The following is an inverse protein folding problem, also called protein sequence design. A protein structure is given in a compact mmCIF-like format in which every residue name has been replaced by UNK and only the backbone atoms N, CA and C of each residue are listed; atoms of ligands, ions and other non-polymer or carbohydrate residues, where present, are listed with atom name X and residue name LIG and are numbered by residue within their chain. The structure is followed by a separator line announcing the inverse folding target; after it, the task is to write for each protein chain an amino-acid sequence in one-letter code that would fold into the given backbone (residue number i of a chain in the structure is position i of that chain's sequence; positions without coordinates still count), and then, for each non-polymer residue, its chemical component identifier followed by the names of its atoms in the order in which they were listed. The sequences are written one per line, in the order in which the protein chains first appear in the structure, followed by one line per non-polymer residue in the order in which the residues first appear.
data_IF_766336736953
#
_entry.id   IF_766336736953
#
_cell.length_a   1.000
_cell.length_b   1.000
_cell.length_c   1.000
_cell.angle_alpha   90.00
_cell.angle_beta   90.00
_cell.angle_gamma   90.00
#
_symmetry.space_group_name_H-M   'P 1'
#
loop_
_entity.id
_entity.type
_entity.pdbx_description
1 polymer ?
#
# COMPACT_ATOMS: atom_id res chain seq x y z
N UNK A 1 -2.53 44.62 51.07
CA UNK A 1 -3.52 45.52 51.31
C UNK A 1 -3.01 46.91 50.13
N UNK A 2 -3.66 46.60 49.04
CA UNK A 2 -3.90 47.76 48.19
C UNK A 2 -5.18 47.91 47.11
N UNK A 3 -5.78 48.38 47.10
CA UNK A 3 -7.56 48.23 46.39
C UNK A 3 -7.40 48.14 44.86
N UNK A 4 -8.76 47.57 44.50
CA UNK A 4 -9.82 47.30 43.70
C UNK A 4 -9.97 48.84 43.43
N UNK A 5 -10.14 48.97 41.87
CA UNK A 5 -10.78 50.24 41.68
C UNK A 5 -11.39 49.53 39.86
N UNK A 6 -12.98 49.32 40.46
CA UNK A 6 -13.41 49.07 38.80
C UNK A 6 -13.96 50.48 37.68
N UNK A 7 -14.08 50.73 36.81
CA UNK A 7 -14.28 51.43 35.99
C UNK A 7 -15.45 50.34 34.84
N UNK A 8 -16.69 50.55 35.00
CA UNK A 8 -17.72 50.53 33.68
C UNK A 8 -17.65 51.60 32.81
N UNK A 9 -17.80 50.92 31.70
CA UNK A 9 -18.40 52.35 30.48
C UNK A 9 -19.02 50.95 29.33
N UNK A 10 -20.17 51.15 29.31
CA UNK A 10 -21.07 50.90 28.36
C UNK A 10 -21.17 52.33 26.76
N UNK A 11 -21.23 51.04 25.93
CA UNK A 11 -21.78 52.24 24.76
C UNK A 11 -21.98 51.44 23.52
N UNK A 12 -23.12 51.60 23.29
CA UNK A 12 -24.25 50.99 22.48
C UNK A 12 -23.59 52.16 21.29
N UNK A 13 -23.41 51.61 19.64
CA UNK A 13 -23.35 52.43 18.63
C UNK A 13 -24.41 51.41 17.51
N UNK A 14 -25.39 51.42 17.46
CA UNK A 14 -26.07 50.76 16.42
C UNK A 14 -25.64 50.84 15.05
N UNK A 15 -25.37 50.10 14.06
CA UNK A 15 -25.20 50.27 12.70
C UNK A 15 -26.51 50.56 11.97
N UNK A 16 -26.89 51.38 10.98
CA UNK A 16 -27.90 51.31 9.91
C UNK A 16 -27.93 50.24 8.92
N UNK A 17 -29.59 50.22 9.00
CA UNK A 17 -29.96 48.89 8.23
C UNK A 17 -29.44 49.46 6.13
N UNK A 18 -29.01 49.15 5.53
CA UNK A 18 -29.57 49.05 4.35
C UNK A 18 -30.58 48.08 3.68
N UNK A 19 -31.30 48.63 3.05
CA UNK A 19 -32.44 48.27 2.52
C UNK A 19 -31.72 47.45 1.17
N UNK A 20 -32.38 46.36 0.78
CA UNK A 20 -31.90 45.10 -0.41
C UNK A 20 -32.87 45.67 -1.60
N UNK A 21 -31.90 45.81 -2.54
CA UNK A 21 -33.31 46.09 -3.49
C UNK A 21 -34.21 44.50 -4.42
N UNK A 22 -35.27 44.78 -4.76
CA UNK A 22 -36.41 43.47 -4.76
C UNK A 22 -35.65 42.92 -6.22
N UNK A 23 -35.82 41.57 -6.46
CA UNK A 23 -35.12 40.56 -7.27
C UNK A 23 -36.39 40.30 -8.45
N UNK A 24 -36.00 40.60 -9.72
CA UNK A 24 -37.09 39.83 -10.49
C UNK A 24 -37.47 38.56 -10.89
N UNK A 25 -38.66 38.87 -10.68
CA UNK A 25 -39.21 37.43 -11.25
C UNK A 25 -38.74 36.26 -12.62
N UNK A 26 -37.74 35.32 -12.01
CA UNK A 26 -37.32 34.90 -13.13
C UNK A 26 -38.25 33.93 -13.83
N UNK A 27 -38.98 33.46 -14.55
CA UNK A 27 -39.62 32.26 -15.15
C UNK A 27 -39.41 31.10 -14.88
N UNK A 28 -39.39 30.37 -14.04
CA UNK A 28 -39.60 28.74 -13.80
C UNK A 28 -39.37 27.95 -15.18
N UNK A 29 -38.58 27.96 -16.36
CA UNK A 29 -38.32 26.33 -17.05
C UNK A 29 -38.19 25.63 -16.03
N UNK A 30 -38.56 24.58 -16.07
CA UNK A 30 -38.37 23.23 -15.12
C UNK A 30 -37.82 22.05 -16.29
N UNK A 31 -36.20 22.41 -16.39
CA UNK A 31 -35.57 21.85 -16.50
C UNK A 31 -35.13 20.67 -15.48
N UNK A 32 -35.66 19.06 -15.31
CA UNK A 32 -35.45 18.20 -14.78
C UNK A 32 -33.90 17.87 -14.76
N UNK A 33 -32.94 18.66 -13.91
CA UNK A 33 -31.87 18.06 -13.87
C UNK A 33 -31.85 17.14 -13.16
N UNK A 34 -31.29 15.94 -13.98
CA UNK A 34 -30.87 15.00 -13.01
C UNK A 34 -29.73 15.31 -11.95
N UNK A 35 -30.33 14.77 -10.48
CA UNK A 35 -29.80 14.98 -9.57
C UNK A 35 -28.75 14.09 -9.78
N UNK A 36 -27.47 14.33 -9.98
CA UNK A 36 -26.23 13.45 -9.88
C UNK A 36 -26.09 13.35 -8.35
N UNK A 37 -26.48 11.82 -7.80
CA UNK A 37 -26.70 11.45 -6.77
C UNK A 37 -24.94 11.78 -5.84
N UNK A 38 -24.59 12.16 -5.05
CA UNK A 38 -23.38 12.38 -4.24
C UNK A 38 -22.82 10.88 -4.19
N UNK A 39 -21.48 10.97 -4.72
CA UNK A 39 -20.57 10.17 -4.59
C UNK A 39 -20.24 9.52 -3.17
N UNK A 40 -20.15 8.07 -3.67
CA UNK A 40 -20.04 7.15 -1.90
C UNK A 40 -18.65 7.55 -1.85
N UNK A 41 -18.60 8.33 -0.64
CA UNK A 41 -16.95 8.76 -0.23
C UNK A 41 -16.67 7.90 0.47
N UNK A 42 -15.02 6.91 0.70
CA UNK A 42 -14.85 6.54 1.51
C UNK A 42 -13.50 7.01 1.48
N UNK A 43 -12.79 6.69 2.85
CA UNK A 43 -11.31 7.04 3.44
C UNK A 43 -10.50 5.79 3.89
N UNK A 44 -9.05 5.93 3.56
CA UNK A 44 -8.19 4.86 4.48
C UNK A 44 -7.28 5.93 4.83
N UNK A 45 -6.78 5.27 6.21
CA UNK A 45 -5.37 6.08 6.65
C UNK A 45 -4.51 4.89 7.41
N UNK A 46 -3.13 5.17 6.60
CA UNK A 46 -2.15 3.93 6.95
C UNK A 46 -0.84 5.15 7.63
N UNK A 47 -0.76 4.55 9.24
CA UNK A 47 0.22 5.09 10.04
C UNK A 47 0.67 4.31 10.84
N UNK A 48 2.29 4.30 10.58
CA UNK A 48 3.09 3.84 11.71
C UNK A 48 2.89 4.56 12.90
N UNK A 49 2.78 3.94 13.91
CA UNK A 49 2.65 5.13 15.35
C UNK A 49 3.87 4.66 15.69
N UNK A 50 4.99 3.95 15.38
CA UNK A 50 5.90 3.67 16.67
C UNK A 50 6.00 3.05 18.12
N UNK A 51 5.88 2.10 17.81
CA UNK A 51 5.89 1.14 19.36
C UNK A 51 6.53 2.11 20.43
N UNK A 52 6.14 2.19 21.50
CA UNK A 52 6.74 2.74 22.92
C UNK A 52 7.99 1.81 23.08
N UNK A 53 8.05 0.51 22.67
CA UNK A 53 9.32 -0.40 23.15
C UNK A 53 10.54 0.00 22.17
N UNK A 54 10.46 0.49 20.74
CA UNK A 54 11.15 1.24 19.52
C UNK A 54 11.35 2.70 19.93
N UNK A 55 10.45 3.06 20.55
CA UNK A 55 10.78 5.11 20.90
C UNK A 55 12.04 5.17 21.88
N UNK A 56 13.11 5.67 21.73
CA UNK A 56 14.02 6.41 22.35
C UNK A 56 13.85 7.65 22.82
N UNK A 57 14.02 8.05 24.14
CA UNK A 57 13.99 9.51 24.99
C UNK A 57 14.96 9.88 24.71
N UNK A 58 16.02 9.53 24.21
CA UNK A 58 17.17 10.23 24.93
C UNK A 58 18.31 9.85 23.72
N UNK A 59 18.27 10.49 22.75
CA UNK A 59 19.96 10.22 21.34
C UNK A 59 20.76 9.95 22.17
N UNK A 60 21.38 10.19 23.46
CA UNK A 60 22.63 9.67 23.57
C UNK A 60 22.05 8.40 24.76
N UNK A 61 21.46 8.12 25.37
CA UNK A 61 20.94 6.97 26.40
C UNK A 61 20.18 6.23 24.98
N UNK A 62 20.82 5.88 24.60
CA UNK A 62 20.24 4.39 23.69
C UNK A 62 19.29 3.18 24.47
N UNK A 63 19.79 3.25 25.94
CA UNK A 63 18.82 2.03 26.18
C UNK A 63 17.48 2.55 26.72
N UNK A 64 17.18 3.93 26.92
CA UNK A 64 15.91 4.57 27.71
C UNK A 64 14.86 4.63 26.40
N UNK A 65 13.68 3.61 26.72
CA UNK A 65 12.61 3.81 26.27
C UNK A 65 11.38 3.63 26.85
N UNK A 66 10.40 4.93 25.45
CA UNK A 66 9.40 5.23 26.15
C UNK A 66 8.23 4.38 26.86
N UNK A 67 8.36 2.91 26.60
CA UNK A 67 7.43 2.16 27.20
C UNK A 67 7.80 2.00 28.41
N UNK A 68 9.03 1.88 29.23
CA UNK A 68 9.49 2.61 30.75
C UNK A 68 8.82 3.63 31.04
N UNK A 69 7.64 4.80 30.69
CA UNK A 69 7.30 5.66 31.42
C UNK A 69 5.95 5.67 31.00
N UNK A 70 5.30 5.63 31.82
CA UNK A 70 3.67 5.54 31.51
C UNK A 70 3.23 6.30 31.00
N UNK A 71 3.27 7.81 31.65
CA UNK A 71 3.01 9.10 31.09
C UNK A 71 3.07 9.76 29.84
N UNK A 72 4.28 9.35 29.15
CA UNK A 72 5.02 9.77 28.06
C UNK A 72 4.11 9.01 26.77
N UNK A 73 3.99 7.41 26.92
CA UNK A 73 3.20 6.54 26.08
C UNK A 73 1.62 6.58 25.65
N UNK A 74 1.45 7.00 26.81
CA UNK A 74 -0.20 6.95 27.31
C UNK A 74 -0.29 8.45 26.50
N UNK A 75 0.28 9.70 27.14
CA UNK A 75 -0.11 10.65 26.60
C UNK A 75 0.27 10.89 24.85
N UNK A 76 1.38 10.29 24.58
CA UNK A 76 1.78 10.24 22.70
C UNK A 76 0.23 9.33 22.06
N UNK A 77 -0.07 8.38 22.70
CA UNK A 77 -1.08 7.37 21.94
C UNK A 77 -2.79 7.91 22.17
N UNK A 78 -2.61 8.58 23.34
CA UNK A 78 -4.08 9.64 23.26
C UNK A 78 -4.12 10.50 22.32
N UNK A 79 -3.07 11.18 22.06
CA UNK A 79 -3.33 12.55 21.12
C UNK A 79 -3.02 11.49 19.83
N UNK A 80 -2.51 10.71 19.64
CA UNK A 80 -2.50 9.90 18.32
C UNK A 80 -4.18 9.48 17.84
N UNK A 81 -4.30 8.92 18.61
CA UNK A 81 -5.62 7.96 18.93
C UNK A 81 -7.25 9.54 18.96
N UNK A 82 -6.60 10.78 19.66
CA UNK A 82 -7.49 11.63 18.96
C UNK A 82 -7.44 12.33 17.44
N UNK A 83 -6.51 12.45 16.94
CA UNK A 83 -6.21 12.62 15.65
C UNK A 83 -6.52 11.96 14.35
N UNK A 84 -6.52 10.43 15.43
CA UNK A 84 -7.37 9.30 13.82
C UNK A 84 -9.16 9.48 14.50
N UNK A 85 -9.27 9.67 15.35
CA UNK A 85 -11.11 9.62 15.54
C UNK A 85 -11.23 11.04 15.11
N UNK A 86 -10.78 12.38 14.88
CA UNK A 86 -10.82 13.33 14.51
C UNK A 86 -10.90 13.70 12.94
N UNK A 87 -9.97 12.83 11.80
CA UNK A 87 -9.56 12.34 10.61
C UNK A 87 -11.29 11.31 10.65
N UNK A 88 -11.26 10.62 11.27
CA UNK A 88 -12.93 9.53 10.88
C UNK A 88 -12.41 8.99 9.87
N UNK A 89 -11.42 8.16 9.19
CA UNK A 89 -11.49 6.94 8.01
C UNK A 89 -12.39 6.69 8.45
N UNK A 90 -12.86 6.12 6.99
CA UNK A 90 -13.66 4.87 6.77
C UNK A 90 -13.02 3.73 7.48
N UNK A 91 -11.49 3.50 6.77
CA UNK A 91 -10.68 2.33 7.49
C UNK A 91 -9.47 2.36 8.44
N UNK A 92 -9.03 2.45 8.87
CA UNK A 92 -7.57 2.66 9.64
C UNK A 92 -6.55 1.80 9.90
N UNK A 93 -5.57 1.99 9.47
CA UNK A 93 -4.74 0.70 9.35
C UNK A 93 -3.45 1.15 10.47
N UNK A 94 -2.76 0.64 11.14
CA UNK A 94 -1.81 1.37 11.87
C UNK A 94 -0.86 0.15 11.97
N UNK A 95 0.56 0.47 11.82
CA UNK A 95 1.29 -0.40 12.38
C UNK A 95 2.49 -0.10 13.62
N UNK A 96 3.20 -0.91 14.18
CA UNK A 96 4.07 -0.90 15.04
C UNK A 96 2.90 -0.41 16.39
N UNK A 97 1.85 -1.05 16.21
CA UNK A 97 0.85 -0.86 17.46
C UNK A 97 1.36 -1.93 18.59
N UNK A 98 1.41 -1.68 19.96
CA UNK A 98 2.15 -2.33 20.95
C UNK A 98 1.13 -3.27 21.66
N UNK A 99 0.85 -4.45 21.01
CA UNK A 99 0.22 -5.39 21.10
C UNK A 99 0.10 -6.22 22.53
N UNK A 100 1.49 -6.15 22.93
CA UNK A 100 2.34 -6.55 24.23
C UNK A 100 1.56 -5.70 25.76
N UNK A 101 1.11 -4.34 25.18
CA UNK A 101 0.98 -3.74 26.35
C UNK A 101 -0.70 -3.90 26.71
N UNK A 102 -1.63 -4.39 27.61
CA UNK A 102 -2.76 -4.80 27.53
C UNK A 102 -3.68 -3.42 27.82
N UNK A 103 -3.06 -2.13 28.63
CA UNK A 103 -4.10 -1.03 29.03
C UNK A 103 -3.52 0.17 27.55
N UNK A 104 -2.68 -0.15 26.95
CA UNK A 104 -2.57 0.77 25.47
C UNK A 104 -3.79 -0.14 24.68
N UNK A 105 -4.22 -1.41 24.37
CA UNK A 105 -4.64 -2.18 23.73
C UNK A 105 -6.22 -1.96 24.05
N UNK A 106 -6.61 -1.73 25.06
CA UNK A 106 -7.74 -1.38 26.34
C UNK A 106 -7.85 -0.30 25.21
N UNK A 107 -7.44 0.80 25.44
CA UNK A 107 -7.69 2.27 25.88
C UNK A 107 -8.25 2.54 24.22
N UNK A 108 -7.11 1.77 22.83
CA UNK A 108 -7.80 1.79 21.88
C UNK A 108 -8.99 1.09 20.98
N UNK A 109 -9.35 -0.03 21.54
CA UNK A 109 -10.24 -1.04 21.69
C UNK A 109 -11.11 -0.26 22.25
N UNK A 110 -11.75 0.19 23.40
CA UNK A 110 -12.41 1.21 23.84
C UNK A 110 -13.21 2.32 22.91
N UNK A 111 -12.01 3.63 22.60
CA UNK A 111 -12.34 4.38 22.09
C UNK A 111 -12.95 4.55 20.73
N UNK A 112 -11.87 3.49 19.69
CA UNK A 112 -12.11 2.91 18.74
C UNK A 112 -14.25 2.70 18.53
N UNK A 113 -14.30 1.66 19.41
CA UNK A 113 -15.35 1.12 19.38
C UNK A 113 -16.34 2.18 19.81
N UNK A 114 -16.50 3.08 20.55
CA UNK A 114 -17.06 4.28 20.91
C UNK A 114 -17.57 5.38 19.37
N UNK A 115 -16.57 5.15 18.73
CA UNK A 115 -16.81 6.22 17.70
C UNK A 115 -17.24 5.14 16.80
N UNK A 116 -18.06 3.74 16.92
CA UNK A 116 -18.62 3.05 15.46
C UNK A 116 -17.71 1.87 14.71
N UNK A 117 -16.16 1.82 15.43
CA UNK A 117 -15.20 1.10 14.65
C UNK A 117 -15.34 -0.87 15.29
N UNK A 118 -14.95 -1.61 14.05
CA UNK A 118 -15.16 -2.94 14.36
C UNK A 118 -13.08 -2.48 14.66
N UNK A 119 -12.31 -3.83 15.38
CA UNK A 119 -10.99 -3.58 15.61
C UNK A 119 -10.44 -4.65 15.63
N UNK A 120 -9.59 -4.98 14.61
CA UNK A 120 -8.55 -6.24 14.60
C UNK A 120 -7.25 -6.34 14.65
N UNK A 121 -6.82 -7.02 15.34
CA UNK A 121 -5.43 -6.59 16.11
C UNK A 121 -4.00 -7.89 15.61
N UNK A 122 -3.03 -8.02 15.47
CA UNK A 122 -2.37 -8.88 14.96
C UNK A 122 -1.15 -9.02 15.71
N UNK A 123 -0.55 -9.57 16.43
CA UNK A 123 1.12 -9.36 16.65
C UNK A 123 2.52 -9.98 16.40
N UNK A 124 3.39 -9.09 15.83
CA UNK A 124 4.17 -10.04 15.25
C UNK A 124 4.28 -11.42 16.00
N UNK A 125 5.08 -12.49 15.32
CA UNK A 125 5.32 -13.35 15.92
C UNK A 125 6.77 -13.45 16.91
N UNK A 126 6.92 -14.53 17.55
CA UNK A 126 8.15 -14.52 18.50
C UNK A 126 7.99 -13.56 19.58
N UNK A 127 6.74 -13.09 19.96
CA UNK A 127 6.76 -12.28 20.68
C UNK A 127 6.89 -10.96 21.01
N UNK A 128 7.38 -10.25 19.68
CA UNK A 128 8.01 -9.34 19.21
C UNK A 128 7.43 -7.77 20.31
N UNK A 129 6.28 -8.17 20.75
CA UNK A 129 5.52 -7.20 21.58
C UNK A 129 4.63 -6.20 20.57
N UNK A 130 5.34 -5.74 19.56
CA UNK A 130 4.48 -4.57 18.33
C UNK A 130 3.28 -5.77 17.53
N UNK A 131 2.88 -5.19 16.55
CA UNK A 131 2.08 -5.38 15.68
C UNK A 131 1.05 -4.65 14.87
N UNK A 132 0.13 -5.37 14.20
CA UNK A 132 -1.03 -4.11 13.69
C UNK A 132 -2.07 -3.95 14.13
N UNK A 133 -2.97 -3.08 14.07
CA UNK A 133 -4.11 -2.61 14.12
C UNK A 133 -4.82 -2.42 12.64
N UNK A 134 -5.83 -3.09 12.74
CA UNK A 134 -7.10 -2.70 11.67
C UNK A 134 -8.29 -2.05 12.34
N UNK A 135 -8.63 -0.90 12.00
CA UNK A 135 -10.12 -0.91 12.32
C UNK A 135 -11.20 0.09 11.01
N UNK A 136 -12.30 -0.81 11.32
CA UNK A 136 -13.66 -0.42 10.13
C UNK A 136 -14.69 0.11 10.61
N UNK A 137 -14.90 1.37 10.35
CA UNK A 137 -16.06 2.34 10.55
C UNK A 137 -17.37 0.82 10.17
N UNK A 138 -18.09 0.78 11.01
CA UNK A 138 -19.33 0.14 10.75
C UNK A 138 -20.58 0.53 9.85
N UNK A 139 -20.54 2.16 10.19
CA UNK A 139 -21.40 2.73 8.85
C UNK A 139 -20.92 2.44 7.46
N UNK A 140 -19.91 2.69 7.28
CA UNK A 140 -19.15 2.13 5.65
C UNK A 140 -19.01 0.48 5.44
N UNK A 141 -18.85 0.23 6.05
CA UNK A 141 -18.38 -1.94 5.76
C UNK A 141 -18.66 -2.29 6.80
N UNK A 142 -19.20 -3.81 6.47
CA UNK A 142 -19.57 -5.05 7.18
C UNK A 142 -18.59 -5.45 6.91
N UNK A 143 -17.86 -6.63 7.83
CA UNK A 143 -16.71 -7.68 7.52
C UNK A 143 -17.33 -8.71 7.52
N UNK A 144 -16.74 -9.04 6.05
CA UNK A 144 -17.14 -10.75 5.64
C UNK A 144 -16.48 -11.83 6.61
N UNK A 145 -14.73 -11.06 6.64
CA UNK A 145 -13.82 -12.62 6.76
C UNK A 145 -13.21 -11.70 7.61
N UNK A 146 -11.98 -12.16 8.06
CA UNK A 146 -10.54 -11.53 8.54
C UNK A 146 -9.90 -13.17 8.42
N UNK A 147 -8.64 -12.44 8.03
CA UNK A 147 -7.09 -13.90 8.07
C UNK A 147 -5.89 -12.97 8.40
N UNK A 148 -5.38 -13.85 9.03
CA UNK A 148 -4.40 -13.61 9.67
C UNK A 148 -3.33 -14.40 9.10
N UNK A 149 -2.27 -13.49 8.11
CA UNK A 149 -0.66 -14.25 7.44
C UNK A 149 0.36 -13.72 8.52
N UNK A 150 0.86 -15.29 8.86
CA UNK A 150 1.90 -15.00 9.60
C UNK A 150 3.09 -15.50 8.32
N UNK A 151 4.24 -14.79 8.40
CA UNK A 151 5.33 -15.05 7.04
C UNK A 151 6.20 -15.98 7.73
N UNK A 152 6.26 -16.34 9.34
CA UNK A 152 7.40 -17.47 9.82
C UNK A 152 8.81 -17.43 9.08
N UNK A 153 9.00 -15.83 8.79
CA UNK A 153 10.64 -15.65 8.24
C UNK A 153 11.21 -14.98 9.68
N UNK A 154 12.44 -14.23 8.26
CA UNK A 154 13.49 -14.22 9.61
C UNK A 154 13.26 -12.66 10.26
N UNK A 155 12.11 -11.92 9.56
CA UNK A 155 11.65 -10.65 10.29
C UNK A 155 10.31 -10.66 11.34
N UNK A 156 10.33 -12.09 11.84
CA UNK A 156 8.32 -11.85 12.09
C UNK A 156 7.39 -11.19 12.22
N UNK A 157 7.49 -11.20 10.83
CA UNK A 157 6.45 -9.83 10.00
C UNK A 157 4.82 -10.69 10.04
N UNK A 158 3.97 -9.61 9.95
CA UNK A 158 2.55 -10.47 9.66
C UNK A 158 1.84 -9.82 8.48
N UNK A 159 0.83 -9.71 8.36
CA UNK A 159 -0.14 -9.09 7.57
C UNK A 159 -1.35 -9.89 8.08
N UNK A 160 -2.58 -8.43 7.84
CA UNK A 160 -3.74 -9.03 8.26
C UNK A 160 -4.84 -8.40 6.70
N UNK A 161 -5.27 -9.80 6.56
CA UNK A 161 -6.40 -9.14 5.25
C UNK A 161 -8.04 -9.13 6.16
N UNK A 162 -8.63 -8.06 5.32
CA UNK A 162 -10.22 -8.06 5.79
C UNK A 162 -11.25 -8.30 4.84
N UNK A 163 -11.81 -9.18 4.26
CA UNK A 163 -13.00 -8.84 3.42
C UNK A 163 -14.00 -8.20 3.93
N UNK A 164 -14.30 -7.38 2.76
CA UNK A 164 -15.28 -6.02 3.60
C UNK A 164 -16.31 -5.80 2.21
N UNK A 165 -17.80 -5.67 3.04
CA UNK A 165 -18.81 -5.52 2.45
C UNK A 165 -18.87 -3.45 2.50
N UNK A 166 -19.21 -3.12 1.38
CA UNK A 166 -19.59 -1.76 1.21
C UNK A 166 -21.28 -1.40 1.66
N UNK A 167 -21.72 -0.83 2.94
CA UNK A 167 -22.76 -0.58 3.00
C UNK A 167 -23.58 0.56 2.51
N UNK A 168 -22.52 1.51 1.97
CA UNK A 168 -22.89 3.48 1.71
C UNK A 168 -23.89 2.68 0.53
N UNK A 169 -25.28 3.04 0.16
CA UNK A 169 -25.34 2.72 -0.67
C UNK A 169 -24.75 3.99 -1.92
N UNK A 170 -24.38 3.23 -3.02
CA UNK A 170 -24.13 3.11 -4.01
C UNK A 170 -24.54 5.03 -4.81
N UNK A 171 -26.22 4.44 -4.86
CA UNK A 171 -27.18 5.41 -5.83
C UNK A 171 -28.12 5.22 -5.32
N UNK A 172 -29.34 6.34 -5.39
CA UNK A 172 -30.26 6.54 -4.85
C UNK A 172 -31.45 5.06 -5.17
N UNK A 173 -31.53 5.11 -6.75
CA UNK A 173 -32.59 4.36 -7.32
C UNK A 173 -32.17 3.43 -8.46
N UNK A 174 -30.66 2.26 -8.29
CA UNK A 174 -30.59 1.37 -8.65
C UNK A 174 -30.36 -0.26 -7.83
N UNK A 175 -31.68 -1.15 -7.77
CA UNK A 175 -31.78 -2.65 -7.98
C UNK A 175 -30.27 -2.97 -8.23
N UNK A 176 -28.90 -2.31 -8.39
CA UNK A 176 -28.13 -3.06 -8.95
C UNK A 176 -27.35 -4.24 -8.52
N UNK A 177 -27.87 -5.71 -8.42
CA UNK A 177 -27.11 -7.21 -8.41
C UNK A 177 -25.92 -6.47 -8.59
N UNK A 178 -24.45 -6.12 -7.89
CA UNK A 178 -23.19 -6.31 -8.00
C UNK A 178 -22.43 -6.33 -6.70
N UNK A 179 -21.39 -7.25 -6.93
CA UNK A 179 -21.02 -7.38 -5.16
C UNK A 179 -20.09 -5.97 -4.89
N UNK A 180 -20.42 -5.64 -3.73
CA UNK A 180 -19.75 -4.81 -2.96
C UNK A 180 -18.58 -4.68 -2.30
N UNK A 181 -17.90 -5.61 -2.69
CA UNK A 181 -16.91 -6.25 -1.67
C UNK A 181 -15.25 -5.60 -2.50
N UNK A 182 -14.90 -5.63 -1.01
CA UNK A 182 -13.39 -5.02 -1.19
C UNK A 182 -12.25 -5.65 -0.28
N UNK A 183 -10.57 -6.17 -0.74
CA UNK A 183 -9.89 -6.89 -0.04
C UNK A 183 -8.74 -5.70 0.19
N UNK A 184 -8.86 -5.52 2.08
CA UNK A 184 -8.12 -4.74 2.01
C UNK A 184 -6.97 -5.55 3.32
N UNK A 185 -5.84 -5.21 3.12
CA UNK A 185 -4.54 -5.77 3.80
C UNK A 185 -3.69 -4.85 4.29
N UNK A 186 -3.78 -5.04 5.89
CA UNK A 186 -2.61 -4.23 6.64
C UNK A 186 -1.22 -4.84 6.55
N UNK A 187 0.19 -4.33 6.48
CA UNK A 187 0.92 -5.32 6.70
C UNK A 187 2.33 -4.13 7.45
N UNK A 188 2.99 -5.17 8.07
CA UNK A 188 4.71 -3.98 7.97
C UNK A 188 6.04 -4.75 7.82
N UNK A 189 6.60 -4.71 6.45
CA UNK A 189 7.68 -5.30 5.73
C UNK A 189 8.57 -5.14 6.84
N UNK A 190 9.80 -6.09 6.59
CA UNK A 190 10.80 -6.23 7.37
C UNK A 190 11.69 -4.73 6.99
N UNK A 191 12.28 -4.20 7.97
CA UNK A 191 13.21 -3.03 8.12
C UNK A 191 14.36 -3.22 7.76
N UNK A 192 15.18 -2.55 6.53
CA UNK A 192 16.14 -2.58 5.62
C UNK A 192 17.35 -2.32 6.77
N UNK A 193 17.97 -3.35 7.85
CA UNK A 193 19.02 -3.20 8.18
C UNK A 193 20.15 -3.51 7.63
N UNK A 194 20.23 -4.29 6.47
CA UNK A 194 21.47 -4.87 5.28
C UNK A 194 20.34 -4.50 4.10
N UNK A 195 21.15 -4.55 2.97
CA UNK A 195 20.81 -4.10 1.75
C UNK A 195 20.78 -6.03 0.68
N UNK A 196 21.28 -6.78 1.91
CA UNK A 196 20.89 -8.43 1.66
C UNK A 196 19.54 -8.77 1.71
N UNK A 197 18.81 -7.69 2.59
CA UNK A 197 17.19 -8.28 3.35
C UNK A 197 16.15 -7.54 2.51
N UNK A 198 16.33 -6.95 1.58
CA UNK A 198 16.07 -6.56 0.19
C UNK A 198 14.89 -7.59 -0.32
N UNK A 199 15.41 -9.18 -0.63
CA UNK A 199 15.16 -10.53 -1.03
C UNK A 199 13.88 -10.65 -0.09
N UNK A 200 13.88 -10.64 1.40
CA UNK A 200 13.18 -10.58 2.30
C UNK A 200 11.94 -9.99 2.24
N UNK A 201 11.94 -8.95 1.82
CA UNK A 201 10.78 -7.86 1.77
C UNK A 201 9.96 -8.25 0.70
N UNK A 202 11.01 -9.09 -0.78
CA UNK A 202 10.42 -9.01 -1.80
C UNK A 202 9.35 -10.42 -1.72
N UNK A 203 9.90 -11.42 -0.64
CA UNK A 203 9.31 -12.78 -0.43
C UNK A 203 8.03 -12.53 0.31
N UNK A 204 8.22 -11.43 0.95
CA UNK A 204 7.20 -10.87 2.06
C UNK A 204 5.58 -10.54 1.00
N UNK A 205 6.32 -10.01 -0.11
CA UNK A 205 4.86 -9.52 -1.02
C UNK A 205 4.77 -10.50 -1.43
N UNK A 206 5.31 -11.15 -2.36
CA UNK A 206 4.78 -11.89 -2.82
C UNK A 206 3.88 -13.40 -2.23
N UNK A 207 4.31 -13.52 -0.53
CA UNK A 207 3.41 -14.31 0.06
C UNK A 207 2.14 -13.61 0.18
N UNK A 208 1.99 -12.60 0.31
CA UNK A 208 1.06 -11.47 0.14
C UNK A 208 0.31 -11.91 -1.09
N UNK A 209 1.04 -11.73 -2.14
CA UNK A 209 -0.18 -11.69 -3.19
C UNK A 209 -0.57 -13.06 -3.68
N UNK A 210 0.26 -14.00 -3.41
CA UNK A 210 -0.24 -15.30 -3.61
C UNK A 210 -1.19 -16.15 -2.27
N UNK A 211 -1.29 -15.46 -1.63
CA UNK A 211 -2.42 -16.10 -0.50
C UNK A 211 -3.65 -14.77 -0.97
N UNK A 212 -3.42 -13.68 -1.35
CA UNK A 212 -4.26 -12.91 -2.62
C UNK A 212 -5.12 -14.13 -3.53
N UNK A 213 -4.31 -14.53 -4.15
CA UNK A 213 -4.84 -15.13 -5.43
C UNK A 213 -5.62 -16.48 -5.11
N UNK A 214 -5.01 -17.38 -3.76
CA UNK A 214 -5.58 -18.47 -3.27
C UNK A 214 -6.85 -18.15 -2.37
N UNK A 215 -6.84 -17.08 -1.82
CA UNK A 215 -8.29 -16.57 -1.41
C UNK A 215 -9.40 -15.95 -2.13
N UNK A 216 -8.91 -15.04 -3.21
CA UNK A 216 -9.71 -14.77 -4.78
C UNK A 216 -10.38 -16.34 -4.91
N UNK A 217 -9.60 -17.13 -5.42
CA UNK A 217 -9.98 -18.38 -6.32
C UNK A 217 -10.86 -19.08 -5.61
N UNK A 218 -10.56 -19.42 -3.90
CA UNK A 218 -11.56 -19.94 -2.98
C UNK A 218 -12.57 -19.60 -2.96
N UNK A 219 -12.98 -18.30 -2.60
CA UNK A 219 -14.23 -17.42 -2.40
C UNK A 219 -15.09 -17.11 -4.13
N UNK A 220 -14.33 -17.82 -5.06
CA UNK A 220 -14.56 -17.15 -6.41
C UNK A 220 -15.29 -15.64 -6.61
N UNK A 221 -14.11 -14.46 -6.09
CA UNK A 221 -13.94 -13.64 -6.29
C UNK A 221 -12.87 -12.98 -7.69
N UNK A 222 -14.20 -13.39 -8.64
CA UNK A 222 -13.15 -12.73 -10.02
C UNK A 222 -13.12 -11.21 -10.10
N UNK A 223 -13.85 -10.48 -9.65
CA UNK A 223 -14.10 -8.73 -9.84
C UNK A 223 -14.02 -8.11 -9.10
N UNK A 224 -12.96 -8.23 -7.52
CA UNK A 224 -13.23 -7.55 -6.33
C UNK A 224 -11.88 -6.46 -6.42
N UNK A 225 -11.87 -5.38 -6.22
CA UNK A 225 -10.97 -4.32 -5.59
C UNK A 225 -10.21 -4.51 -4.67
N UNK A 226 -8.94 -4.55 -5.27
CA UNK A 226 -7.82 -5.11 -3.57
C UNK A 226 -7.35 -3.50 -2.88
N UNK A 227 -6.88 -3.58 -1.50
CA UNK A 227 -6.05 -1.92 -1.11
C UNK A 227 -5.15 -2.90 -0.44
N UNK A 228 -4.04 -2.22 -0.25
CA UNK A 228 -2.89 -2.83 0.59
C UNK A 228 -2.27 -1.33 1.00
N UNK A 229 -2.18 -1.81 2.70
CA UNK A 229 -1.47 -0.33 3.28
C UNK A 229 -0.77 -0.89 4.13
N UNK A 230 0.21 0.24 4.79
CA UNK A 230 1.62 -0.43 5.62
C UNK A 230 2.58 0.43 4.94
N UNK A 231 3.51 0.34 6.23
CA UNK A 231 4.93 0.54 6.13
C UNK A 231 5.39 -0.43 5.51
N UNK A 232 5.71 -0.28 3.85
CA UNK A 232 6.39 -1.25 3.34
C UNK A 232 7.55 -1.30 3.38
N UNK A 233 8.68 -0.34 3.71
CA UNK A 233 10.78 -0.66 4.16
C UNK A 233 10.98 -0.57 2.99
N UNK A 234 10.27 -0.54 1.68
CA UNK A 234 10.63 0.02 0.49
C UNK A 234 10.57 1.27 -0.28
N UNK A 235 11.82 1.99 -0.83
CA UNK A 235 11.02 3.54 -1.98
C UNK A 235 10.74 3.03 -3.11
N UNK A 236 9.74 4.38 -3.43
CA UNK A 236 9.40 4.07 -5.36
C UNK A 236 10.44 3.84 -5.93
N UNK A 237 11.91 3.53 -5.46
CA UNK A 237 12.90 3.21 -7.13
C UNK A 237 13.35 1.77 -6.19
N UNK A 238 12.46 0.58 -5.04
CA UNK A 238 13.05 -0.73 -5.05
C UNK A 238 12.45 -1.24 -5.01
N UNK A 239 12.64 -2.70 -5.09
CA UNK A 239 11.83 -4.04 -6.15
C UNK A 239 10.41 -4.16 -5.48
N UNK A 240 9.85 -3.81 -4.25
CA UNK A 240 9.07 -4.23 -3.83
C UNK A 240 7.95 -3.37 -4.60
N UNK A 241 8.28 -2.26 -5.01
CA UNK A 241 7.36 -0.98 -5.52
C UNK A 241 7.42 -1.47 -7.23
N UNK A 242 8.28 -1.72 -7.89
CA UNK A 242 8.74 -2.25 -9.33
C UNK A 242 7.44 -3.37 -9.00
N UNK A 243 8.19 -4.53 -7.89
CA UNK A 243 6.67 -5.60 -8.09
C UNK A 243 5.44 -5.43 -8.08
N UNK A 244 4.96 -4.71 -7.13
CA UNK A 244 3.27 -4.04 -6.93
C UNK A 244 2.79 -3.52 -8.73
N UNK A 245 3.58 -2.83 -9.00
CA UNK A 245 3.41 -2.05 -10.27
C UNK A 245 2.99 -2.89 -11.59
N UNK A 246 3.60 -4.46 -11.59
CA UNK A 246 3.76 -5.52 -12.57
C UNK A 246 2.92 -5.68 -12.26
N UNK A 247 2.32 -6.17 -10.65
CA UNK A 247 0.68 -6.55 -10.46
C UNK A 247 -0.51 -5.93 -10.27
N UNK A 248 0.01 -4.66 -11.15
CA UNK A 248 -1.76 -3.96 -11.48
C UNK A 248 -1.76 -2.69 -10.23
N UNK A 249 -1.30 -2.66 -9.30
CA UNK A 249 -1.19 -2.03 -8.34
C UNK A 249 -0.69 -0.30 -8.17
N UNK A 250 -1.66 0.55 -8.13
CA UNK A 250 -1.41 1.51 -8.17
C UNK A 250 -1.08 2.39 -6.85
N UNK A 251 -0.26 3.27 -6.58
CA UNK A 251 -0.12 4.10 -5.22
C UNK A 251 -0.86 5.15 -5.44
N UNK A 252 -1.84 5.28 -4.42
CA UNK A 252 -3.08 6.38 -4.20
C UNK A 252 -2.71 7.79 -4.54
N UNK A 253 -1.39 8.22 -3.45
CA UNK A 253 -0.43 9.45 -3.77
C UNK A 253 -0.07 9.69 -4.94
N UNK A 254 0.27 8.73 -6.00
CA UNK A 254 0.98 8.84 -6.90
C UNK A 254 0.07 9.37 -7.99
N UNK A 255 -1.33 8.51 -7.83
CA UNK A 255 -2.23 9.17 -8.41
C UNK A 255 -3.08 10.67 -8.38
N UNK A 256 -2.79 11.35 -7.73
CA UNK A 256 -3.34 12.64 -7.23
C UNK A 256 -2.15 13.94 -7.58
N UNK A 257 -0.73 13.30 -7.00
CA UNK A 257 0.71 13.94 -7.04
C UNK A 257 1.22 13.87 -8.01
N UNK A 258 1.70 13.90 -8.79
CA UNK A 258 3.11 13.79 -9.70
C UNK A 258 4.28 14.22 -8.88
N UNK A 259 4.12 13.24 -8.18
CA UNK A 259 5.62 13.82 -7.06
C UNK A 259 6.73 12.80 -7.81
N UNK A 260 8.09 13.34 -8.01
CA UNK A 260 9.58 13.05 -8.24
C UNK A 260 9.86 12.25 -6.98
N UNK A 261 10.10 10.84 -7.20
CA UNK A 261 10.12 10.20 -6.22
C UNK A 261 11.52 10.47 -5.33
N UNK A 262 12.32 11.42 -5.91
CA UNK A 262 12.99 12.23 -4.50
C UNK A 262 12.40 12.98 -3.92
N UNK A 263 11.34 13.66 -3.90
CA UNK A 263 10.47 14.12 -2.92
C UNK A 263 9.49 13.92 -1.85
N UNK A 264 9.23 12.03 -1.96
CA UNK A 264 8.25 11.45 -1.64
C UNK A 264 9.34 11.57 -0.09
N UNK A 265 8.20 11.33 0.87
CA UNK A 265 9.27 11.69 1.94
C UNK A 265 7.65 10.77 3.12
N UNK A 266 7.89 9.75 3.84
CA UNK A 266 6.88 9.65 4.73
C UNK A 266 7.21 9.67 6.23
N UNK A 267 9.14 8.82 6.32
CA UNK A 267 9.53 8.78 7.30
C UNK A 267 10.73 9.30 8.05
N UNK A 268 11.45 9.55 8.57
CA UNK A 268 12.34 9.93 9.55
C UNK A 268 13.62 8.83 10.35
N UNK A 269 13.74 8.68 10.13
CA UNK A 269 14.92 7.46 10.79
C UNK A 269 15.61 8.66 11.83
N UNK A 270 16.58 7.27 12.87
CA UNK A 270 16.90 8.05 14.16
C UNK A 270 18.08 8.41 13.42
N UNK A 271 18.87 8.42 12.16
CA UNK A 271 20.14 9.30 12.19
C UNK A 271 19.51 10.62 11.37
N UNK A 272 18.44 10.75 11.36
CA UNK A 272 18.09 11.95 10.65
C UNK A 272 17.67 12.22 9.16
N UNK A 273 17.42 10.87 8.84
CA UNK A 273 17.87 10.80 6.92
C UNK A 273 15.91 10.48 6.96
N UNK A 274 15.14 11.32 6.01
CA UNK A 274 14.09 11.17 5.09
C UNK A 274 13.91 10.37 3.69
N UNK A 275 13.03 9.17 3.51
CA UNK A 275 12.64 8.21 2.71
C UNK A 275 11.28 8.21 2.87
N UNK A 276 10.77 7.87 1.74
CA UNK A 276 9.14 7.55 1.34
C UNK A 276 8.81 5.78 1.80
N UNK A 277 8.58 5.63 2.63
CA UNK A 277 8.23 4.08 2.85
C UNK A 277 6.52 3.53 2.71
N UNK A 278 5.99 4.40 3.13
CA UNK A 278 4.19 3.97 3.57
C UNK A 278 3.75 4.35 2.43
N UNK A 279 2.51 3.54 2.02
CA UNK A 279 1.89 3.47 0.71
C UNK A 279 0.37 3.09 1.05
N UNK A 280 -0.37 3.58 0.82
CA UNK A 280 -2.03 2.62 0.01
C UNK A 280 -1.85 2.85 -1.21
N UNK A 281 -1.89 1.31 -1.42
CA UNK A 281 -2.24 0.60 -3.04
C UNK A 281 -3.26 0.12 -3.37
N UNK A 282 -4.14 1.01 -4.73
CA UNK A 282 -5.37 0.63 -5.03
C UNK A 282 -4.66 -0.55 -6.36
N UNK A 283 -5.62 -2.03 -6.28
CA UNK A 283 -6.03 -2.15 -7.30
C UNK A 283 -7.27 -2.69 -7.86
N UNK A 284 -7.61 -2.21 -8.84
CA UNK A 284 -9.07 -2.16 -9.21
C UNK A 284 -9.29 -3.88 -10.26
N UNK A 285 -10.36 -4.60 -10.34
CA UNK A 285 -10.81 -5.43 -10.47
C UNK A 285 -9.92 -5.75 -12.60
N UNK A 286 -9.88 -5.17 -13.29
CA UNK A 286 -9.74 -4.99 -14.40
C UNK A 286 -8.30 -4.31 -14.85
N UNK A 287 -7.40 -4.34 -14.28
CA UNK A 287 -6.51 -4.21 -14.20
C UNK A 287 -5.52 -5.17 -14.70
N UNK A 288 -4.82 -5.10 -16.51
CA UNK A 288 -3.79 -5.56 -16.63
C UNK A 288 -2.65 -6.11 -16.18
N UNK A 289 -2.24 -7.30 -15.67
CA UNK A 289 -0.98 -7.58 -14.76
C UNK A 289 -0.07 -8.76 -15.73
N UNK A 290 1.07 -9.53 -14.98
CA UNK A 290 1.75 -10.44 -16.00
C UNK A 290 1.50 -10.95 -14.67
N UNK A 291 1.58 -12.57 -15.06
CA UNK A 291 1.39 -13.82 -14.16
C UNK A 291 2.57 -13.67 -12.91
N UNK A 292 2.25 -13.93 -11.92
CA UNK A 292 2.67 -13.25 -10.50
C UNK A 292 4.06 -13.79 -10.33
N UNK A 293 4.24 -15.27 -10.88
CA UNK A 293 5.27 -16.05 -10.86
C UNK A 293 6.19 -15.86 -11.80
N UNK A 294 6.42 -14.88 -13.36
CA UNK A 294 7.01 -14.89 -13.95
C UNK A 294 7.42 -12.78 -13.02
N UNK A 295 6.53 -12.10 -12.64
CA UNK A 295 6.53 -11.08 -12.14
C UNK A 295 8.04 -10.97 -11.10
N UNK A 296 7.49 -12.20 -10.34
CA UNK A 296 8.28 -12.19 -8.71
C UNK A 296 9.93 -12.68 -9.77
N UNK A 297 10.36 -13.75 -10.88
CA UNK A 297 11.08 -14.07 -11.15
C UNK A 297 12.53 -12.76 -11.72
N UNK A 298 11.50 -11.52 -12.36
CA UNK A 298 11.83 -10.67 -13.19
C UNK A 298 12.38 -9.35 -12.07
N UNK A 299 11.59 -9.82 -10.79
CA UNK A 299 12.33 -9.09 -9.55
C UNK A 299 13.64 -9.58 -8.90
N UNK A 300 13.44 -11.10 -8.77
CA UNK A 300 14.78 -11.56 -8.33
C UNK A 300 15.99 -11.29 -9.04
N UNK A 301 15.76 -11.62 -10.07
CA UNK A 301 16.82 -11.50 -11.29
C UNK A 301 17.41 -9.36 -11.95
N UNK A 302 16.60 -8.65 -11.11
CA UNK A 302 16.22 -7.32 -11.12
C UNK A 302 17.47 -6.92 -9.31
N UNK A 303 17.14 -8.06 -8.60
CA UNK A 303 18.30 -7.97 -7.52
C UNK A 303 19.66 -8.33 -7.65
N UNK A 304 20.20 -9.76 -8.44
CA UNK A 304 20.80 -9.87 -8.85
C UNK A 304 21.43 -8.91 -9.61
N UNK A 305 20.84 -8.65 -11.10
CA UNK A 305 21.44 -7.58 -11.47
C UNK A 305 21.92 -6.30 -10.83
N UNK A 306 21.40 -5.39 -10.01
CA UNK A 306 21.75 -4.87 -9.11
C UNK A 306 23.24 -5.30 -8.42
N UNK A 307 22.96 -6.38 -7.59
CA UNK A 307 24.31 -6.91 -7.03
C UNK A 307 25.29 -7.00 -7.91
N UNK A 308 25.52 -7.58 -9.36
CA UNK A 308 26.28 -7.48 -10.34
C UNK A 308 26.78 -6.67 -10.52
N UNK A 309 26.51 -5.71 -10.78
CA UNK A 309 26.38 -4.26 -11.01
C UNK A 309 27.18 -3.17 -9.99
N UNK A 310 26.85 -3.42 -8.59
CA UNK A 310 27.22 -2.89 -7.65
C UNK A 310 28.97 -3.61 -7.31
N UNK A 311 29.09 -4.31 -8.30
CA UNK A 311 30.42 -5.50 -8.21
C UNK A 311 31.49 -5.06 -9.33
N UNK A 312 30.67 -3.68 -10.35
CA UNK A 312 31.29 -3.15 -11.63
C UNK A 312 31.19 -4.34 -13.09
N UNK A 313 30.07 -5.27 -12.29
CA UNK A 313 30.16 -6.13 -13.88
C UNK A 313 29.49 -5.44 -14.80
N UNK A 314 29.93 -5.79 -16.24
CA UNK A 314 29.00 -5.49 -17.68
C UNK A 314 28.04 -6.40 -17.43
N UNK A 315 27.53 -6.77 -18.93
CA UNK A 315 26.55 -7.56 -19.42
C UNK A 315 27.38 -8.94 -19.64
N UNK A 316 28.16 -9.07 -20.27
CA UNK A 316 29.31 -10.03 -20.42
C UNK A 316 29.57 -10.37 -18.93
N UNK A 317 30.32 -9.82 -18.55
CA UNK A 317 31.05 -10.13 -17.35
C UNK A 317 30.11 -11.21 -16.20
N UNK A 318 28.77 -10.37 -16.33
CA UNK A 318 27.81 -11.16 -15.85
C UNK A 318 27.42 -12.55 -16.13
N UNK A 319 27.30 -12.34 -17.81
CA UNK A 319 26.83 -13.86 -17.51
C UNK A 319 28.49 -15.38 -18.04
N UNK A 320 29.69 -14.22 -17.83
CA UNK A 320 31.16 -15.08 -17.48
C UNK A 320 30.63 -15.87 -16.21
N UNK A 321 30.59 -14.87 -14.92
CA UNK A 321 30.34 -14.94 -13.45
C UNK A 321 29.66 -16.53 -13.60
N UNK A 322 28.13 -16.00 -14.21
CA UNK A 322 26.90 -16.99 -13.96
C UNK A 322 27.04 -18.58 -14.64
N UNK A 323 28.31 -18.31 -16.01
CA UNK A 323 28.92 -19.22 -16.61
C UNK A 323 29.50 -20.27 -15.55
N UNK A 324 30.35 -19.75 -14.50
CA UNK A 324 31.47 -20.25 -13.77
C UNK A 324 32.73 -20.56 -14.78
N UNK A 325 33.20 -21.51 -14.19
CA UNK A 325 34.81 -22.29 -15.19
C UNK A 325 34.04 -23.56 -16.09
N UNK A 326 32.83 -23.52 -16.18
CA UNK A 326 32.20 -23.92 -17.64
C UNK A 326 32.84 -23.97 -18.85
N UNK A 327 33.28 -24.95 -19.47
CA UNK A 327 34.01 -25.27 -20.94
C UNK A 327 32.99 -24.50 -22.14
N UNK A 328 32.05 -24.66 -21.54
CA UNK A 328 30.59 -24.46 -22.79
C UNK A 328 30.25 -22.83 -22.81
N UNK A 329 29.50 -22.40 -23.67
CA UNK A 329 29.04 -20.97 -24.19
C UNK A 329 27.45 -20.77 -23.48
N UNK A 330 27.46 -21.51 -22.29
CA UNK A 330 26.22 -21.57 -21.39
C UNK A 330 26.42 -22.03 -20.12
N UNK A 331 25.03 -21.04 -19.63
CA UNK A 331 25.38 -21.49 -17.84
C UNK A 331 24.29 -22.95 -17.65
N UNK A 332 24.96 -23.85 -16.97
CA UNK A 332 24.20 -25.03 -16.24
C UNK A 332 23.83 -24.45 -14.76
N UNK A 333 23.02 -25.75 -14.48
CA UNK A 333 22.11 -25.20 -13.48
C UNK A 333 22.58 -24.99 -12.27
N UNK A 334 23.92 -26.05 -12.19
CA UNK A 334 25.14 -25.99 -11.26
C UNK A 334 25.72 -25.09 -10.95
N UNK A 335 26.02 -24.18 -12.28
CA UNK A 335 27.12 -22.70 -12.08
C UNK A 335 26.22 -21.90 -12.02
N UNK A 336 25.00 -21.91 -12.28
CA UNK A 336 24.05 -20.94 -11.55
C UNK A 336 23.88 -20.84 -10.45
N UNK A 337 23.51 -21.92 -9.51
CA UNK A 337 23.44 -21.89 -8.29
C UNK A 337 24.61 -21.77 -7.68
N UNK A 338 25.60 -21.87 -7.90
CA UNK A 338 27.38 -21.53 -7.10
C UNK A 338 27.16 -19.94 -7.33
N UNK A 339 26.71 -19.48 -8.30
CA UNK A 339 26.80 -17.86 -8.65
C UNK A 339 25.27 -17.30 -7.70
N UNK A 340 24.48 -17.86 -7.38
CA UNK A 340 23.47 -17.29 -6.76
C UNK A 340 23.86 -17.46 -5.16
N UNK A 341 24.67 -18.35 -4.66
CA UNK A 341 25.44 -18.74 -3.61
C UNK A 341 26.64 -17.45 -2.96
N UNK A 342 27.12 -17.41 -4.20
CA UNK A 342 28.50 -16.57 -4.14
C UNK A 342 27.78 -14.66 -3.78
N UNK A 343 26.55 -14.36 -4.08
CA UNK A 343 25.90 -13.52 -4.16
C UNK A 343 24.98 -13.39 -2.78
N UNK A 344 25.04 -14.55 -2.35
CA UNK A 344 23.98 -14.54 -1.30
C UNK A 344 22.42 -14.56 -1.40
N UNK A 345 21.99 -14.94 -2.21
CA UNK A 345 20.56 -15.13 -2.61
C UNK A 345 20.42 -16.90 -2.57
N UNK A 346 21.16 -17.32 -2.11
CA UNK A 346 20.84 -19.13 -1.60
C UNK A 346 21.83 -19.45 -1.01
N UNK A 347 21.78 -19.92 0.32
CA UNK A 347 22.60 -20.59 1.35
C UNK A 347 22.76 -19.85 2.52
N UNK A 348 21.57 -19.09 2.84
CA UNK A 348 21.49 -18.59 3.79
C UNK A 348 20.06 -18.15 4.12
N UNK A 349 19.70 -18.03 5.67
CA UNK A 349 18.43 -18.16 5.78
C UNK A 349 17.30 -17.32 5.30
N UNK A 350 17.78 -16.46 5.08
CA UNK A 350 17.17 -15.01 4.26
C UNK A 350 16.25 -15.65 2.89
N UNK A 351 17.44 -16.37 2.26
CA UNK A 351 17.66 -16.78 0.74
C UNK A 351 16.72 -17.25 0.34
N UNK A 352 16.70 -17.73 -0.97
CA UNK A 352 15.69 -18.26 -1.67
C UNK A 352 15.90 -19.58 -1.49
N UNK A 353 14.63 -20.12 -1.35
CA UNK A 353 14.39 -21.74 -1.28
C UNK A 353 14.88 -22.65 -2.35
N UNK A 354 15.05 -23.89 -1.75
CA UNK A 354 14.76 -24.64 -3.39
C UNK A 354 13.90 -24.16 -4.58
N UNK A 355 12.40 -24.09 -4.25
CA UNK A 355 11.33 -24.07 -5.47
C UNK A 355 11.44 -22.94 -5.88
N UNK A 356 11.56 -21.51 -4.99
CA UNK A 356 12.14 -20.37 -6.15
C UNK A 356 12.84 -20.40 -6.66
N UNK A 357 14.60 -20.82 -5.99
CA UNK A 357 15.14 -21.14 -6.92
C UNK A 357 15.18 -21.70 -8.46
N UNK A 358 14.28 -23.11 -8.39
CA UNK A 358 14.21 -24.01 -9.54
C UNK A 358 13.30 -23.30 -10.25
N UNK A 359 12.23 -22.39 -9.74
CA UNK A 359 11.24 -21.45 -10.22
C UNK A 359 12.14 -20.30 -11.69
N UNK A 360 12.99 -19.97 -10.97
CA UNK A 360 13.77 -19.13 -11.58
C UNK A 360 14.64 -19.76 -12.63
N UNK A 361 15.36 -20.95 -12.13
CA UNK A 361 15.71 -21.66 -13.83
C UNK A 361 14.53 -22.11 -14.66
N UNK A 362 13.53 -22.12 -14.46
CA UNK A 362 12.95 -23.01 -15.48
C UNK A 362 12.17 -21.23 -16.27
N UNK A 363 12.20 -20.05 -16.03
CA UNK A 363 11.88 -18.96 -16.49
C UNK A 363 13.40 -18.12 -17.38
N UNK A 364 14.61 -18.83 -16.78
CA UNK A 364 15.87 -18.25 -17.73
C UNK A 364 15.78 -19.76 -18.51
N UNK A 365 15.92 -20.81 -18.50
CA UNK A 365 15.73 -21.95 -19.68
C UNK A 365 14.13 -21.75 -20.42
N UNK A 366 14.41 -20.70 -20.87
CA UNK A 366 12.77 -20.78 -22.15
C UNK A 366 12.82 -21.36 -22.50
N UNK A 367 13.38 -22.45 -23.36
CA UNK A 367 13.62 -23.66 -24.74
C UNK A 367 13.43 -25.09 -23.86
N UNK A 368 13.98 -24.63 -22.61
CA UNK A 368 13.47 -26.00 -21.96
C UNK A 368 14.71 -27.08 -22.04
N UNK A 369 15.97 -26.94 -23.22
CA UNK A 369 16.95 -27.55 -23.06
C UNK A 369 17.91 -28.02 -22.18
N UNK A 370 17.82 -27.39 -20.73
CA UNK A 370 18.56 -27.76 -19.92
C UNK A 370 19.59 -27.13 -19.62
N UNK A 371 19.92 -25.81 -20.13
CA UNK A 371 21.19 -24.90 -20.05
C UNK A 371 20.64 -23.37 -20.44
N UNK A 372 21.55 -22.28 -19.99
CA UNK A 372 20.83 -20.75 -20.43
C UNK A 372 22.29 -20.40 -21.56
N UNK A 373 21.65 -20.36 -22.67
CA UNK A 373 22.36 -19.87 -23.53
C UNK A 373 22.43 -17.83 -23.78
N UNK A 374 23.45 -17.65 -24.51
CA UNK A 374 23.69 -16.23 -24.24
C UNK A 374 22.49 -14.96 -24.59
N UNK A 375 21.67 -15.37 -25.48
CA UNK A 375 20.74 -14.36 -25.98
C UNK A 375 19.26 -14.83 -24.81
N UNK A 376 19.34 -16.13 -24.56
CA UNK A 376 18.40 -16.38 -22.93
C UNK A 376 18.87 -15.25 -22.13
N UNK A 377 19.77 -15.37 -21.52
CA UNK A 377 20.46 -14.35 -20.21
C UNK A 377 20.45 -13.17 -20.67
N UNK A 378 20.38 -12.86 -22.56
CA UNK A 378 20.58 -11.42 -22.37
C UNK A 378 18.75 -10.87 -22.58
N UNK A 379 17.82 -11.86 -22.89
CA UNK A 379 16.41 -11.78 -22.84
C UNK A 379 16.55 -10.99 -21.42
N UNK A 380 16.59 -12.05 -20.03
CA UNK A 380 16.33 -11.64 -18.96
C UNK A 380 17.16 -10.59 -18.79
N UNK A 381 18.68 -10.50 -18.62
CA UNK A 381 19.15 -9.38 -18.57
C UNK A 381 17.94 -7.99 -18.95
N UNK A 382 17.68 -7.62 -20.11
CA UNK A 382 17.24 -6.42 -20.62
C UNK A 382 15.83 -6.76 -20.37
N UNK A 383 14.83 -7.85 -19.88
CA UNK A 383 13.33 -7.61 -19.84
C UNK A 383 13.20 -7.62 -18.31
N UNK A 384 14.27 -7.40 -17.41
CA UNK A 384 14.04 -6.94 -15.72
C UNK A 384 13.64 -5.48 -15.63
N UNK A 385 12.40 -5.19 -15.43
CA UNK A 385 11.67 -3.96 -15.06
C UNK A 385 12.27 -2.63 -15.29
N UNK A 386 12.60 -2.34 -16.43
CA UNK A 386 12.61 -1.17 -17.14
C UNK A 386 12.24 0.02 -16.43
N UNK A 387 13.00 0.73 -15.89
CA UNK A 387 12.85 2.34 -14.92
C UNK A 387 11.74 2.91 -16.64
N UNK A 388 11.54 2.99 -17.30
CA UNK A 388 10.61 3.11 -18.58
C UNK A 388 9.50 2.99 -17.73
N UNK A 389 8.63 4.20 -17.67
CA UNK A 389 7.36 4.31 -17.41
C UNK A 389 6.67 3.86 -18.39
N UNK A 390 5.40 2.82 -18.50
CA UNK A 390 4.72 2.66 -19.05
C UNK A 390 3.68 3.83 -18.90
N UNK A 391 4.10 4.23 -19.91
CA UNK A 391 3.46 5.37 -20.80
C UNK A 391 2.07 4.77 -21.49
N UNK A 392 1.04 5.19 -20.65
CA UNK A 392 -0.10 4.83 -20.77
C UNK A 392 -0.70 5.10 -22.56
N UNK A 393 -1.14 4.01 -22.86
CA UNK A 393 -1.64 5.02 -24.39
C UNK A 393 -3.25 4.48 -23.86
N UNK A 394 -3.45 6.09 -23.56
CA UNK A 394 -4.93 6.59 -23.66
C UNK A 394 -5.12 6.10 -25.22
N UNK A 395 -5.91 5.63 -25.31
CA UNK A 395 -6.75 4.77 -26.35
C UNK A 395 -7.40 6.24 -26.17
N UNK A 396 -7.92 7.06 -26.96
CA UNK A 396 -8.88 8.08 -27.29
C UNK A 396 -9.56 7.27 -28.17
N UNK A 397 -10.43 6.34 -27.57
CA UNK A 397 -11.72 5.64 -28.33
C UNK A 397 -13.08 6.71 -27.91
N UNK A 398 -13.42 7.41 -29.01
CA UNK A 398 -15.00 7.74 -29.21
C UNK A 398 -16.04 6.69 -29.49
N UNK A 399 -16.62 6.29 -28.05
CA UNK A 399 -17.62 5.54 -28.10
C UNK A 399 -19.19 6.04 -28.51
N UNK A 400 -19.23 6.14 -29.85
CA UNK A 400 -20.64 6.43 -30.16
C UNK A 400 -21.94 5.99 -29.12
N UNK A 401 -22.76 6.26 -28.84
CA UNK A 401 -23.57 5.99 -27.48
C UNK A 401 -24.79 5.65 -28.01
N UNK A 402 -24.95 4.53 -28.76
CA UNK A 402 -25.97 3.76 -28.83
C UNK A 402 -25.85 2.51 -29.36
N UNK A 403 -26.31 1.63 -27.93
CA UNK A 403 -26.87 0.18 -28.23
C UNK A 403 -26.69 0.04 -26.99
N UNK A 404 -27.73 -0.06 -26.71
CA UNK A 404 -27.96 -1.28 -25.03
C UNK A 404 -28.02 -2.30 -25.41
N UNK A 405 -26.90 -2.72 -24.71
CA UNK A 405 -26.91 -4.31 -24.21
C UNK A 405 -26.66 -4.40 -22.67
N UNK A 406 -27.31 -5.50 -22.46
CA UNK A 406 -27.66 -6.62 -21.12
C UNK A 406 -26.43 -6.02 -20.05
N UNK A 407 -26.61 -6.13 -18.94
CA UNK A 407 -25.84 -5.73 -17.44
C UNK A 407 -25.61 -6.86 -17.35
N UNK A 408 -24.40 -7.69 -17.93
CA UNK A 408 -23.76 -8.66 -17.53
C UNK A 408 -22.34 -8.05 -17.50
N UNK A 409 -21.51 -7.73 -16.00
CA UNK A 409 -20.56 -8.10 -15.47
C UNK A 409 -20.14 -6.23 -14.74
N UNK A 410 -20.87 -6.01 -14.54
CA UNK A 410 -20.83 -4.76 -13.22
C UNK A 410 -19.90 -4.83 -12.44
N UNK A 411 -18.59 -4.41 -11.86
CA UNK A 411 -18.45 -4.54 -10.58
C UNK A 411 -17.61 -3.09 -9.51
N UNK A 412 -17.40 -3.29 -8.41
CA UNK A 412 -17.34 -2.26 -7.43
C UNK A 412 -15.75 -1.91 -7.81
N UNK A 413 -15.68 -0.45 -7.96
CA UNK A 413 -13.96 -0.08 -8.33
C UNK A 413 -13.93 1.23 -7.47
N UNK A 414 -13.04 1.87 -7.44
CA UNK A 414 -12.73 2.60 -6.70
C UNK A 414 -11.80 3.99 -7.10
N UNK A 415 -11.83 5.20 -7.23
CA UNK A 415 -11.39 6.42 -7.99
C UNK A 415 -10.74 7.22 -6.85
N UNK A 416 -9.45 7.61 -6.78
CA UNK A 416 -8.67 8.53 -5.86
C UNK A 416 -9.19 10.00 -6.22
N UNK A 417 -9.48 10.44 -5.25
CA UNK A 417 -9.93 11.78 -5.06
C UNK A 417 -9.15 12.76 -4.21
N UNK A 418 -8.46 12.31 -3.48
CA UNK A 418 -7.62 13.01 -2.93
C UNK A 418 -6.47 11.93 -1.92
N UNK A 419 -5.25 12.57 -1.70
CA UNK A 419 -4.29 11.99 -1.09
C UNK A 419 -3.55 13.19 0.26
N UNK A 420 -3.37 12.60 0.91
CA UNK A 420 -2.40 14.02 1.82
C UNK A 420 -1.50 13.24 3.16
N UNK A 421 -0.98 13.93 3.03
CA UNK A 421 0.31 13.21 4.07
C UNK A 421 0.25 14.66 5.38
N UNK A 422 0.02 13.76 6.61
CA UNK A 422 0.32 14.65 8.12
C UNK A 422 1.73 13.98 8.94
N UNK A 423 2.49 14.75 8.85
CA UNK A 423 2.53 16.08 9.03
C UNK A 423 2.57 16.84 7.51
N UNK A 424 2.16 17.98 7.19
CA UNK A 424 1.84 18.79 6.24
C UNK A 424 3.12 18.76 5.16
N UNK A 425 4.38 19.24 6.24
CA UNK A 425 5.55 19.62 5.57
C UNK A 425 6.27 18.46 5.11
N UNK A 426 6.57 17.30 5.10
CA UNK A 426 6.71 16.13 4.52
C UNK A 426 6.04 16.01 3.17
N UNK A 427 5.10 16.80 2.50
CA UNK A 427 4.46 16.90 1.38
C UNK A 427 5.28 17.69 0.28
N UNK A 428 6.48 18.77 1.04
CA UNK A 428 6.82 19.53 0.72
C UNK A 428 8.44 18.93 0.71
N UNK A 429 8.48 17.43 0.93
CA UNK A 429 9.74 17.14 1.46
C UNK A 429 10.80 17.18 2.19
N UNK A 430 10.15 18.29 3.25
CA UNK A 430 10.78 18.50 4.55
C UNK A 430 9.97 17.60 6.18
N UNK A 431 10.97 17.40 7.31
CA UNK A 431 10.21 16.87 8.22
C UNK A 431 10.80 18.27 9.29
N UNK A 432 9.33 18.31 9.75
CA UNK A 432 9.43 19.46 11.26
C UNK A 432 10.08 18.77 12.50
N UNK A 433 10.66 19.70 13.18
CA UNK A 433 11.75 19.11 14.21
C UNK A 433 10.71 19.07 15.71
N UNK A 434 9.72 19.41 15.67
CA UNK A 434 8.82 18.82 16.46
C UNK A 434 7.48 18.10 16.52
N UNK A 435 7.68 17.36 15.32
CA UNK A 435 6.77 16.54 15.20
C UNK A 435 7.12 14.88 16.21
N UNK A 436 6.16 14.70 17.30
CA UNK A 436 6.34 13.77 18.52
C UNK A 436 5.78 13.05 18.15
N UNK A 437 4.76 12.65 17.34
CA UNK A 437 3.79 11.39 17.73
C UNK A 437 4.24 9.85 16.91
N UNK A 438 5.03 10.31 16.21
CA UNK A 438 5.49 9.23 15.27
C UNK A 438 7.23 9.57 14.56
N UNK A 439 8.17 8.88 14.28
CA UNK A 439 9.15 8.71 12.94
C UNK A 439 8.58 8.80 12.05
N UNK A 440 7.29 8.41 11.48
CA UNK A 440 6.51 8.39 10.09
C UNK A 440 5.46 9.47 10.31
N UNK A 441 5.34 9.76 9.16
CA UNK A 441 3.99 10.54 8.16
C UNK A 441 2.74 9.62 8.23
N UNK A 442 1.26 10.16 8.83
CA UNK A 442 0.31 9.49 8.64
C UNK A 442 -0.18 9.74 7.04
N UNK A 443 -0.60 8.82 6.10
CA UNK A 443 -1.28 8.96 4.70
C UNK A 443 -2.57 8.62 4.94
N UNK A 444 -3.47 9.55 4.59
CA UNK A 444 -4.90 9.68 4.24
C UNK A 444 -5.33 9.47 2.69
N UNK A 445 -5.96 8.73 2.07
CA UNK A 445 -6.57 8.96 1.08
C UNK A 445 -8.03 8.83 0.97
N UNK A 446 -8.76 9.82 -0.06
CA UNK A 446 -10.14 9.83 -0.17
C UNK A 446 -10.47 8.79 -1.17
N UNK A 447 -11.53 8.00 -1.61
CA UNK A 447 -11.98 7.44 -2.17
C UNK A 447 -13.29 7.55 -3.05
N UNK A 448 -13.93 7.56 -3.91
CA UNK A 448 -15.13 7.35 -4.74
C UNK A 448 -15.50 6.33 -4.98
N UNK A 449 -16.04 5.53 -4.67
CA UNK A 449 -16.53 4.14 -4.93
C UNK A 449 -17.49 4.81 -6.53
N UNK A 450 -17.19 3.33 -7.15
CA UNK A 450 -17.68 3.78 -8.84
C UNK A 450 -17.85 2.46 -9.16
N UNK A 451 -19.15 2.36 -10.14
CA UNK A 451 -19.45 1.35 -10.69
C UNK A 451 -18.56 1.13 -11.89
N UNK A 452 -17.80 0.15 -12.16
CA UNK A 452 -16.99 -0.15 -13.62
C UNK A 452 -17.62 -1.27 -14.54
N UNK A 453 -16.79 -1.11 -15.92
CA UNK A 453 -17.65 -2.40 -16.60
C UNK A 453 -16.70 -3.09 -16.91
N UNK A 454 -17.11 -4.81 -17.14
CA UNK A 454 -15.91 -5.50 -17.66
C UNK A 454 -15.69 -5.13 -18.61
N UNK A 455 -14.64 -5.23 -19.05
CA UNK A 455 -14.39 -4.94 -20.92
C UNK A 455 -13.68 -6.88 -21.15
N UNK A 456 -15.09 -7.06 -22.03
CA UNK A 456 -14.27 -8.29 -22.54
C UNK A 456 -13.74 -8.26 -23.76
N UNK A 457 -12.49 -8.63 -23.86
CA UNK A 457 -11.49 -9.38 -24.37
C UNK A 457 -12.33 -10.39 -25.35
N UNK A 458 -12.41 -10.13 -26.74
CA UNK A 458 -13.02 -10.24 -27.70
C UNK A 458 -11.91 -12.32 -28.02
N UNK A 459 -12.36 -13.12 -27.74
CA UNK A 459 -11.64 -14.39 -27.67
C UNK A 459 -12.10 -14.37 -29.55
N UNK A 460 -11.33 -14.03 -30.39
CA UNK A 460 -11.53 -14.54 -31.06
C UNK A 460 -11.23 -16.18 -31.28
N UNK A 461 -12.77 -16.57 -31.61
CA UNK A 461 -13.09 -17.91 -32.12
C UNK A 461 -12.22 -18.40 -33.47
N UNK A 462 -10.95 -18.86 -33.19
CA UNK A 462 -10.69 -19.43 -34.64
C UNK A 462 -11.72 -20.50 -35.18
N UNK A 463 -11.90 -20.32 -36.02
CA UNK A 463 -13.53 -21.28 -36.68
C UNK A 463 -12.30 -22.54 -37.35
N UNK A 464 -12.54 -23.78 -36.42
CA UNK A 464 -12.37 -24.83 -37.04
C UNK A 464 -13.15 -24.45 -39.09
N UNK A 465 -11.78 -24.97 -39.95
CA UNK A 465 -12.58 -25.49 -40.79
C UNK A 465 -11.37 -26.36 -41.04
#
# INVERSE_FOLDING_TARGET
MVAVTNHDMDSHSRLPATSFPSVPEIETETRETEQEALPCLVSCTTFNILAPIYKRLDPLNQGLRESEFKAFWLDRNQRILDWLLYEASSIICLQEFWVGNEELVRMYSERLHDAGYTTFKLGRTNNRGDGLLTAVHKDYFSVLHHRELLFNDFGDRVAQLLHLQLNVPLWQNQRANFEREILVVNTHLLFPHDSSLCIVRLQQVYKILQYLESYQKENQLNSIPIMLCGDWNGSKRGHVYKLLRSQGFESTYDKVHDTDAHKWVSHRNHRGNICGVDFIWLRNANTSRKPLKTSWGESVFSILKYQLRKASMTEHDAFAFLKGDNCGDFITYSAFLEALRQVNLIGVPSGLNFQETRDLWIQADTDGNGVVDYEEFKGIWNAMLSDREVKEEESNGNLDSSKLSTEEGAYLGFKVKSAALFPREVEKGLWPEHYSLSDHARLTVMLSAVKMQCSQSRRHSLGAN
#
